data_IF_498248902187
#
_entry.id   IF_498248902187
#
_cell.length_a   1.000
_cell.length_b   1.000
_cell.length_c   1.000
_cell.angle_alpha   90.00
_cell.angle_beta   90.00
_cell.angle_gamma   90.00
#
_symmetry.space_group_name_H-M   'P 1'
#
loop_
_entity.id
_entity.type
_entity.pdbx_description
1 polymer ?
#
# COMPACT_ATOMS: atom_id res chain seq x y z
N UNK A 1 34.19 5.57 22.41
CA UNK A 1 34.15 4.53 21.75
C UNK A 1 32.29 4.21 21.83
N UNK A 2 31.77 4.70 22.82
CA UNK A 2 30.22 4.88 23.85
C UNK A 2 29.33 4.83 22.62
N UNK A 3 29.39 5.97 21.98
CA UNK A 3 28.42 6.32 21.31
C UNK A 3 27.68 5.38 20.39
N UNK A 4 28.58 4.56 19.58
CA UNK A 4 28.26 3.52 18.94
C UNK A 4 26.82 2.16 19.75
N UNK A 5 27.45 2.02 21.06
CA UNK A 5 27.23 1.26 22.01
C UNK A 5 26.20 1.39 22.44
N UNK A 6 25.75 3.08 22.79
CA UNK A 6 24.32 3.24 22.82
C UNK A 6 23.28 3.71 21.92
N UNK A 7 24.13 3.39 20.76
CA UNK A 7 22.79 3.88 19.73
C UNK A 7 22.07 2.57 19.44
N UNK A 8 23.10 1.83 19.26
CA UNK A 8 22.91 0.14 19.38
C UNK A 8 21.81 -0.08 20.43
N UNK A 9 22.06 0.18 22.07
CA UNK A 9 21.27 -0.10 22.47
C UNK A 9 19.66 0.68 22.76
N UNK A 10 19.51 1.97 21.86
CA UNK A 10 18.71 2.56 21.62
C UNK A 10 17.83 2.17 20.48
N UNK A 11 18.54 1.36 19.32
CA UNK A 11 17.44 0.45 18.43
C UNK A 11 17.46 -0.65 19.04
N UNK A 12 17.82 -1.22 19.94
CA UNK A 12 16.97 -2.70 20.73
C UNK A 12 15.64 -2.02 21.48
N UNK A 13 15.79 -0.77 22.38
CA UNK A 13 14.83 -0.29 22.90
C UNK A 13 13.57 0.31 21.99
N UNK A 14 13.91 0.37 20.88
CA UNK A 14 13.09 1.28 19.94
C UNK A 14 12.39 -0.04 18.72
N UNK A 15 12.96 -1.15 18.59
CA UNK A 15 12.60 -2.08 17.41
C UNK A 15 12.97 -3.35 17.91
N UNK A 16 13.24 -3.56 19.55
CA UNK A 16 13.65 -5.03 19.86
C UNK A 16 14.93 -5.75 19.66
N UNK A 17 15.63 -5.78 18.25
CA UNK A 17 16.52 -5.78 18.05
C UNK A 17 17.39 -4.85 17.38
N UNK A 18 19.03 -4.95 16.82
CA UNK A 18 19.70 -3.77 16.39
C UNK A 18 19.67 -4.03 14.63
N UNK A 19 19.20 -3.05 14.14
CA UNK A 19 18.63 -3.11 13.12
C UNK A 19 19.81 -3.47 11.53
N UNK A 20 21.43 -3.56 12.19
CA UNK A 20 22.39 -4.03 11.73
C UNK A 20 22.35 -5.31 11.42
N UNK A 21 21.93 -6.02 12.21
CA UNK A 21 21.35 -7.49 12.22
C UNK A 21 20.28 -8.33 11.46
N UNK A 22 19.34 -7.73 11.76
CA UNK A 22 17.79 -7.24 11.07
C UNK A 22 17.92 -7.29 9.52
N UNK A 23 19.02 -6.46 9.27
CA UNK A 23 19.47 -6.16 7.45
C UNK A 23 20.42 -7.56 6.88
N UNK A 24 21.39 -7.91 7.85
CA UNK A 24 21.89 -8.60 7.20
C UNK A 24 21.08 -9.91 7.03
N UNK A 25 20.60 -10.66 8.25
CA UNK A 25 19.38 -11.53 8.03
C UNK A 25 18.42 -11.51 6.71
N UNK A 26 18.66 -10.51 6.45
CA UNK A 26 17.59 -10.19 4.85
C UNK A 26 17.71 -9.92 3.77
N UNK A 27 19.33 -9.65 3.60
CA UNK A 27 20.21 -9.41 2.41
C UNK A 27 20.49 -10.89 2.31
N UNK A 28 21.00 -11.84 2.64
CA UNK A 28 21.45 -12.85 2.45
C UNK A 28 20.49 -14.23 1.66
N UNK A 29 19.25 -14.49 2.57
CA UNK A 29 18.28 -15.17 2.04
C UNK A 29 17.62 -14.55 0.77
N UNK A 30 17.37 -13.23 0.57
CA UNK A 30 16.93 -12.44 -0.72
C UNK A 30 17.64 -12.48 -1.89
N UNK A 31 19.29 -12.84 -1.49
CA UNK A 31 19.98 -12.52 -2.52
C UNK A 31 20.51 -11.26 -3.23
N UNK A 32 19.57 -10.08 -2.01
CA UNK A 32 19.60 -8.55 -2.14
C UNK A 32 20.91 -7.71 -1.95
N UNK A 33 21.46 -6.72 -2.95
CA UNK A 33 22.27 -5.29 -1.94
C UNK A 33 21.97 -4.90 -1.19
N UNK A 34 22.61 -3.79 -0.15
CA UNK A 34 22.31 -2.96 0.59
C UNK A 34 21.21 -2.15 -0.16
N UNK A 35 21.90 -1.59 -1.78
CA UNK A 35 21.02 -0.62 -2.72
C UNK A 35 19.96 -1.56 -2.77
N UNK A 36 19.94 -2.41 -3.10
CA UNK A 36 18.22 -3.56 -3.36
C UNK A 36 17.48 -2.74 -2.45
N UNK A 37 18.14 -3.32 -1.28
CA UNK A 37 17.14 -3.60 0.24
C UNK A 37 16.80 -2.50 0.11
N UNK A 38 17.38 -0.95 -0.25
CA UNK A 38 16.88 0.34 0.47
C UNK A 38 16.18 0.78 -0.49
N UNK A 39 16.13 0.39 -2.06
CA UNK A 39 15.13 0.71 -2.82
C UNK A 39 13.71 -0.20 -3.15
N UNK A 40 13.74 -1.10 -2.04
CA UNK A 40 12.45 -2.42 -1.64
C UNK A 40 11.61 -1.53 -0.32
N UNK A 41 12.57 -1.04 0.50
CA UNK A 41 12.30 -0.24 1.46
C UNK A 41 11.55 1.15 1.67
N UNK A 42 12.31 1.72 0.62
CA UNK A 42 12.03 2.60 0.23
C UNK A 42 12.55 3.93 0.83
N UNK A 43 14.09 3.56 1.52
CA UNK A 43 15.35 4.41 2.02
C UNK A 43 16.23 4.59 0.80
N UNK A 44 17.16 5.52 1.36
CA UNK A 44 18.47 5.77 0.68
C UNK A 44 19.38 4.96 0.84
N UNK A 45 19.92 4.21 0.13
CA UNK A 45 21.45 3.63 0.47
C UNK A 45 22.28 3.83 1.21
N UNK A 46 22.84 5.77 1.59
CA UNK A 46 23.79 5.73 2.63
C UNK A 46 22.88 5.90 4.13
N UNK A 47 21.16 6.08 3.79
CA UNK A 47 20.50 5.68 5.27
C UNK A 47 21.29 4.61 5.89
N UNK A 48 20.62 3.32 4.75
CA UNK A 48 20.78 2.28 5.19
C UNK A 48 21.75 2.11 6.19
N UNK A 49 23.11 2.51 5.15
CA UNK A 49 24.49 2.74 5.57
C UNK A 49 24.57 2.99 6.95
N UNK A 50 23.73 4.22 7.29
CA UNK A 50 23.88 4.70 8.40
C UNK A 50 23.31 4.07 9.68
N UNK A 51 22.26 3.73 8.90
CA UNK A 51 21.56 2.58 10.32
C UNK A 51 21.96 1.25 10.61
N UNK A 52 22.97 0.66 9.97
CA UNK A 52 23.60 -0.57 9.81
C UNK A 52 24.58 -0.16 10.68
N UNK A 53 25.30 0.65 10.46
CA UNK A 53 26.75 0.92 10.88
C UNK A 53 26.25 1.47 12.53
N UNK A 54 24.95 1.71 12.97
CA UNK A 54 24.54 2.38 14.45
C UNK A 54 25.06 3.73 14.23
N UNK A 55 25.18 4.30 13.42
CA UNK A 55 25.44 6.10 13.33
C UNK A 55 24.26 6.71 13.39
N UNK A 56 23.03 5.96 13.12
CA UNK A 56 21.81 6.47 13.23
C UNK A 56 20.79 5.34 13.94
N UNK A 57 19.63 5.74 14.83
CA UNK A 57 18.79 5.26 15.81
C UNK A 57 17.46 5.82 14.98
N UNK A 58 16.81 6.35 14.49
CA UNK A 58 15.38 6.40 14.17
C UNK A 58 14.96 6.52 13.29
N UNK A 59 14.03 5.40 12.38
CA UNK A 59 13.63 5.27 11.40
C UNK A 59 12.46 6.62 11.28
N UNK A 60 12.48 7.29 10.51
CA UNK A 60 11.37 8.59 10.49
C UNK A 60 10.10 8.22 9.51
N UNK A 61 10.41 7.16 9.17
CA UNK A 61 8.80 7.07 8.19
C UNK A 61 8.52 5.67 8.69
N UNK A 62 7.47 5.40 9.37
CA UNK A 62 6.96 4.11 9.12
C UNK A 62 6.46 3.07 8.46
N UNK A 63 6.60 3.69 7.40
CA UNK A 63 6.32 2.76 5.83
C UNK A 63 8.07 2.14 5.55
N UNK A 64 8.16 2.79 6.03
CA UNK A 64 10.23 2.15 5.66
C UNK A 64 10.07 0.53 6.52
N UNK A 65 9.47 0.61 8.14
CA UNK A 65 9.44 0.18 9.22
C UNK A 65 8.71 -1.38 8.73
N UNK A 66 7.29 -0.79 8.36
CA UNK A 66 6.29 -2.16 7.54
C UNK A 66 7.03 -2.68 6.80
N UNK A 67 7.72 -2.02 5.48
CA UNK A 67 8.27 -3.13 4.66
C UNK A 67 9.50 -3.42 5.07
N UNK A 68 10.41 -3.08 6.00
CA UNK A 68 11.43 -4.28 6.36
C UNK A 68 11.33 -5.33 7.21
N UNK A 69 9.73 -5.38 7.98
CA UNK A 69 9.40 -6.11 8.84
C UNK A 69 8.87 -7.30 7.58
N UNK A 70 7.97 -6.63 6.53
CA UNK A 70 7.96 -7.61 5.76
C UNK A 70 9.11 -8.34 4.96
N UNK A 71 9.90 -7.94 4.75
CA UNK A 71 11.05 -8.74 3.78
C UNK A 71 12.04 -9.28 4.64
N UNK A 72 12.09 -8.88 5.92
CA UNK A 72 12.58 -10.36 6.88
C UNK A 72 11.41 -11.33 7.49
N UNK A 73 9.96 -11.40 6.87
CA UNK A 73 8.92 -12.04 6.92
C UNK A 73 9.47 -13.04 5.69
N UNK A 74 9.52 -12.20 4.75
CA UNK A 74 9.82 -13.01 3.12
C UNK A 74 11.26 -13.63 3.19
N UNK A 75 12.48 -13.27 4.28
CA UNK A 75 13.61 -14.28 4.26
C UNK A 75 13.43 -15.20 5.21
N UNK A 76 12.85 -15.15 5.45
CA UNK A 76 12.36 -16.52 6.95
C UNK A 76 11.78 -17.53 6.02
N UNK A 77 10.35 -17.08 4.85
CA UNK A 77 9.79 -18.17 3.83
C UNK A 77 10.66 -18.36 3.01
N UNK A 78 11.68 -17.76 2.33
CA UNK A 78 13.20 -18.72 1.85
C UNK A 78 13.81 -19.42 2.83
N UNK A 79 14.14 -19.02 3.86
CA UNK A 79 15.26 -20.22 4.69
C UNK A 79 14.39 -21.46 5.09
N UNK A 80 12.83 -21.59 5.69
CA UNK A 80 11.88 -22.37 5.39
C UNK A 80 12.07 -22.90 3.97
N UNK A 81 12.09 -22.92 2.72
CA UNK A 81 11.79 -23.10 1.36
C UNK A 81 10.47 -23.28 1.27
N UNK A 82 9.57 -22.34 1.70
CA UNK A 82 8.22 -22.36 1.57
C UNK A 82 8.14 -21.50 0.41
N UNK A 83 9.11 -20.64 -0.31
CA UNK A 83 8.97 -19.92 -1.34
C UNK A 83 10.40 -20.18 -2.07
N UNK A 84 10.20 -20.81 -3.44
CA UNK A 84 11.35 -21.00 -4.63
C UNK A 84 12.11 -19.43 -5.07
N UNK A 85 13.13 -19.44 -5.15
CA UNK A 85 13.98 -18.57 -5.72
C UNK A 85 13.26 -17.54 -6.68
N UNK A 86 12.73 -18.09 -7.93
CA UNK A 86 12.21 -17.95 -9.07
C UNK A 86 11.20 -16.81 -8.19
N UNK A 87 10.09 -17.09 -7.32
CA UNK A 87 9.51 -16.11 -6.68
C UNK A 87 9.45 -15.35 -5.96
N UNK A 88 10.64 -15.01 -5.51
CA UNK A 88 11.47 -14.09 -5.12
C UNK A 88 11.34 -12.30 -5.28
N UNK A 89 11.64 -12.55 -7.22
CA UNK A 89 11.59 -10.58 -7.27
C UNK A 89 10.13 -10.83 -7.11
N UNK A 90 8.99 -11.46 -7.57
CA UNK A 90 7.67 -10.98 -7.74
C UNK A 90 7.20 -10.41 -5.94
N UNK A 91 7.27 -10.94 -4.92
CA UNK A 91 7.41 -10.62 -3.85
C UNK A 91 8.16 -9.80 -3.60
N UNK A 92 9.63 -9.42 -3.88
CA UNK A 92 9.77 -8.05 -3.56
C UNK A 92 9.42 -7.05 -3.74
N UNK A 93 8.70 -6.83 -5.10
CA UNK A 93 8.28 -5.85 -6.11
C UNK A 93 6.97 -5.84 -4.98
N UNK A 94 6.09 -6.57 -4.59
CA UNK A 94 4.78 -6.59 -3.90
C UNK A 94 5.15 -5.73 -2.89
N UNK A 95 6.14 -6.32 -1.89
CA UNK A 95 6.39 -5.19 -1.01
C UNK A 95 6.51 -3.68 -0.95
N UNK A 96 7.58 -3.41 -2.34
CA UNK A 96 7.50 -2.40 -3.03
C UNK A 96 6.17 -1.70 -3.61
N UNK A 97 5.27 -2.33 -3.52
CA UNK A 97 4.02 -1.40 -3.74
C UNK A 97 3.00 -1.56 -2.50
N UNK A 98 3.03 -2.05 -1.62
CA UNK A 98 2.24 -1.90 -0.35
C UNK A 98 1.62 -0.63 0.00
N UNK A 99 2.60 0.33 -0.33
CA UNK A 99 2.62 1.62 0.34
C UNK A 99 2.51 2.72 -1.09
N UNK A 100 2.86 1.97 -2.20
CA UNK A 100 2.73 2.92 -3.33
C UNK A 100 1.43 3.53 -3.68
N UNK A 101 0.76 2.61 -3.19
CA UNK A 101 -0.90 3.00 -3.95
C UNK A 101 -1.68 4.19 -2.81
N UNK A 102 -0.70 5.06 -2.29
CA UNK A 102 -0.99 6.12 -1.39
C UNK A 102 -0.77 7.53 -2.09
N UNK A 103 0.49 7.41 -2.84
CA UNK A 103 1.12 8.18 -3.17
C UNK A 103 1.93 8.07 -4.96
N UNK A 104 1.22 7.70 -5.73
CA UNK A 104 1.46 7.76 -6.95
C UNK A 104 0.00 8.67 -7.34
N UNK A 105 0.37 10.34 -7.30
CA UNK A 105 -0.50 10.74 -8.47
C UNK A 105 -0.18 10.27 -9.60
N UNK A 106 -1.49 10.60 -10.45
CA UNK A 106 -1.96 9.95 -11.78
C UNK A 106 -0.54 9.93 -12.62
N UNK A 107 -0.77 9.22 -13.89
CA UNK A 107 0.05 10.22 -15.01
C UNK A 107 -0.80 11.09 -15.34
N UNK A 108 -0.19 12.04 -14.96
CA UNK A 108 -0.38 13.90 -15.69
C UNK A 108 0.00 13.33 -17.58
N UNK A 109 -0.54 12.96 -18.31
CA UNK A 109 -0.91 13.02 -19.88
C UNK A 109 -0.55 14.56 -20.04
N UNK A 110 0.78 15.13 -19.99
CA UNK A 110 0.78 16.69 -20.50
C UNK A 110 0.12 16.84 -21.83
N UNK A 111 -0.76 17.34 -22.05
CA UNK A 111 -1.43 18.02 -23.08
C UNK A 111 -0.02 19.45 -23.81
N UNK A 112 0.43 18.96 -24.67
CA UNK A 112 0.79 20.41 -25.58
C UNK A 112 0.10 21.08 -25.52
N UNK A 113 0.43 22.63 -25.25
CA UNK A 113 -0.55 23.63 -25.60
C UNK A 113 -0.49 23.92 -27.19
N UNK A 114 -1.12 24.43 -27.81
CA UNK A 114 -1.23 25.27 -29.00
C UNK A 114 -2.92 25.65 -29.21
N UNK A 115 -3.51 26.69 -28.69
CA UNK A 115 -2.79 28.07 -29.42
C UNK A 115 -3.51 29.02 -30.78
N UNK A 116 -4.76 29.04 -30.34
CA UNK A 116 -5.43 29.74 -31.86
C UNK A 116 -6.87 29.79 -31.31
N UNK A 117 -7.48 30.94 -30.91
CA UNK A 117 -9.23 31.87 -31.53
C UNK A 117 -8.64 31.86 -33.02
N UNK A 118 -9.80 32.75 -33.55
CA UNK A 118 -11.18 32.87 -33.59
C UNK A 118 -12.18 32.12 -34.64
N UNK A 119 -13.11 33.13 -35.02
CA UNK A 119 -14.18 32.54 -35.19
C UNK A 119 -14.91 32.48 -36.37
N UNK A 120 -16.23 32.06 -36.61
CA UNK A 120 -17.13 32.32 -37.47
C UNK A 120 -17.09 31.54 -38.64
N UNK A 121 -18.67 30.75 -38.60
CA UNK A 121 -19.51 30.28 -39.89
C UNK A 121 -20.16 29.18 -39.79
N UNK A 122 -21.60 29.12 -39.90
CA UNK A 122 -22.84 28.38 -40.46
C UNK A 122 -23.49 28.98 -41.21
N UNK A 123 -24.71 28.06 -42.21
CA UNK A 123 -24.51 26.77 -43.10
C UNK A 123 -24.67 26.89 -44.44
N UNK A 124 -25.53 26.02 -44.99
CA UNK A 124 -26.11 25.00 -45.21
C UNK A 124 -25.83 24.45 -46.57
N UNK A 125 -25.65 22.27 -46.67
CA UNK A 125 -26.04 22.45 -47.98
C UNK A 125 -26.05 20.76 -48.26
N UNK A 126 -26.84 20.42 -48.94
CA UNK A 126 -27.30 18.89 -48.87
C UNK A 126 -26.46 18.04 -49.50
N UNK A 127 -26.46 16.50 -49.16
CA UNK A 127 -26.58 15.46 -50.00
C UNK A 127 -25.85 14.02 -49.25
N UNK A 128 -26.40 13.27 -49.16
CA UNK A 128 -26.96 11.69 -49.09
C UNK A 128 -26.56 11.25 -47.98
N UNK A 129 -27.59 10.58 -47.72
CA UNK A 129 -27.23 9.08 -47.08
C UNK A 129 -27.00 7.95 -48.02
N UNK A 130 -26.06 7.16 -47.26
CA UNK A 130 -26.86 5.74 -47.74
C UNK A 130 -27.06 5.19 -46.60
N UNK A 131 -27.79 4.04 -46.64
CA UNK A 131 -28.42 3.09 -45.50
C UNK A 131 -28.18 1.74 -45.03
N UNK A 132 -27.83 1.57 -43.63
CA UNK A 132 -28.34 0.22 -43.19
C UNK A 132 -26.56 -0.91 -42.72
N UNK A 133 -26.72 -0.70 -41.52
CA UNK A 133 -26.31 -2.38 -40.69
C UNK A 133 -26.66 -1.83 -39.44
N UNK A 134 -27.92 -2.30 -38.25
CA UNK A 134 -28.09 -3.05 -38.01
C UNK A 134 -27.05 -3.68 -36.82
N UNK A 135 -27.56 -3.35 -35.53
CA UNK A 135 -26.66 -3.88 -34.38
C UNK A 135 -26.42 -3.33 -33.01
N UNK A 136 -27.88 -3.10 -32.31
CA UNK A 136 -27.55 -3.69 -30.85
C UNK A 136 -26.50 -2.93 -29.92
N UNK A 137 -27.33 -1.50 -29.29
CA UNK A 137 -26.30 -1.28 -27.69
C UNK A 137 -26.69 -2.63 -26.73
N UNK A 138 -25.93 -3.16 -26.44
CA UNK A 138 -25.83 -3.70 -25.04
C UNK A 138 -24.54 -3.58 -24.58
N UNK A 139 -24.51 -2.82 -22.71
CA UNK A 139 -23.72 -2.81 -22.08
C UNK A 139 -23.03 -3.63 -22.12
N UNK A 140 -21.81 -3.89 -21.91
CA UNK A 140 -20.98 -4.87 -21.22
C UNK A 140 -19.98 -4.14 -20.73
N UNK A 141 -19.94 -4.29 -18.79
CA UNK A 141 -18.82 -3.94 -18.65
C UNK A 141 -18.37 -5.57 -17.74
N UNK A 142 -17.04 -5.02 -18.63
CA UNK A 142 -16.00 -6.60 -18.28
C UNK A 142 -15.64 -6.19 -16.72
N UNK A 143 -16.52 -6.88 -15.75
CA UNK A 143 -16.55 -7.42 -14.84
C UNK A 143 -15.33 -8.41 -15.36
N UNK A 144 -13.66 -7.93 -14.89
CA UNK A 144 -12.61 -8.91 -14.85
C UNK A 144 -13.14 -10.52 -13.70
N UNK A 145 -14.06 -11.21 -14.29
CA UNK A 145 -14.33 -12.53 -13.92
C UNK A 145 -12.81 -12.94 -13.33
N UNK A 146 -12.38 -12.79 -11.98
CA UNK A 146 -11.73 -14.05 -11.75
C UNK A 146 -11.85 -15.19 -12.10
N UNK A 147 -10.57 -15.97 -12.33
CA UNK A 147 -10.47 -17.19 -12.65
C UNK A 147 -11.35 -18.40 -11.66
N UNK A 148 -12.47 -18.67 -12.09
CA UNK A 148 -13.45 -19.65 -10.81
C UNK A 148 -11.78 -20.77 -10.24
N UNK A 149 -12.52 -20.82 -8.69
CA UNK A 149 -11.79 -21.23 -7.70
C UNK A 149 -11.24 -22.86 -8.35
N UNK A 150 -9.93 -23.11 -8.52
CA UNK A 150 -9.45 -24.59 -8.01
C UNK A 150 -9.51 -24.76 -6.88
N UNK A 151 -10.35 -25.66 -6.25
CA UNK A 151 -10.79 -26.12 -4.91
C UNK A 151 -9.22 -26.45 -5.08
N UNK A 152 -8.50 -25.58 -3.89
CA UNK A 152 -7.49 -25.77 -2.78
C UNK A 152 -7.88 -26.04 -1.67
N UNK A 153 -7.28 -26.92 -1.14
CA UNK A 153 -7.69 -27.22 0.64
C UNK A 153 -7.35 -26.23 1.50
N UNK A 154 -8.19 -25.78 2.75
CA UNK A 154 -8.43 -24.81 3.18
C UNK A 154 -7.30 -24.38 4.53
N UNK A 155 -6.21 -23.68 3.40
CA UNK A 155 -4.81 -23.35 4.62
C UNK A 155 -5.76 -22.43 5.69
N UNK A 156 -6.05 -22.70 6.62
CA UNK A 156 -6.81 -22.17 7.76
C UNK A 156 -5.35 -20.93 8.12
N UNK A 157 -5.28 -20.38 7.57
CA UNK A 157 -3.84 -19.52 8.32
C UNK A 157 -4.40 -17.89 7.48
N UNK A 158 -5.57 -17.61 7.53
CA UNK A 158 -5.85 -16.23 7.01
C UNK A 158 -6.10 -15.58 8.11
N UNK A 159 -5.64 -14.69 8.42
CA UNK A 159 -5.38 -13.74 9.68
C UNK A 159 -7.17 -13.37 9.95
N UNK A 160 -8.07 -13.61 11.10
CA UNK A 160 -9.25 -13.17 10.85
C UNK A 160 -9.75 -11.92 11.05
N UNK A 161 -10.39 -11.92 9.77
CA UNK A 161 -10.74 -10.22 9.39
C UNK A 161 -11.27 -9.35 10.67
N UNK A 162 -11.74 -9.87 11.83
CA UNK A 162 -11.91 -9.60 13.45
C UNK A 162 -10.39 -8.98 13.53
N UNK A 163 -9.40 -9.76 13.80
CA UNK A 163 -7.71 -9.16 13.97
C UNK A 163 -7.27 -7.86 13.15
N UNK A 164 -7.67 -7.95 11.85
CA UNK A 164 -7.26 -7.16 11.12
C UNK A 164 -7.89 -5.65 11.92
N UNK A 165 -9.73 -5.73 11.83
CA UNK A 165 -10.07 -4.46 11.78
C UNK A 165 -9.58 -4.44 13.62
N UNK A 166 -9.23 -5.14 14.00
CA UNK A 166 -9.06 -4.95 15.87
C UNK A 166 -7.51 -3.50 16.09
N UNK A 167 -6.96 -4.49 14.92
CA UNK A 167 -5.71 -3.74 14.86
C UNK A 167 -5.42 -2.19 14.21
N UNK A 168 -6.61 -2.32 13.07
CA UNK A 168 -6.57 -0.74 12.66
C UNK A 168 -7.53 0.27 13.67
N UNK A 169 -8.70 -0.16 14.46
CA UNK A 169 -9.13 0.65 15.53
C UNK A 169 -8.11 1.07 16.39
N UNK A 170 -7.37 -0.03 16.99
CA UNK A 170 -6.39 0.41 18.19
C UNK A 170 -5.07 1.37 17.65
N UNK A 171 -4.61 1.31 16.19
CA UNK A 171 -4.04 2.56 15.84
C UNK A 171 -4.78 3.94 15.35
N UNK A 172 -5.95 3.83 15.41
CA UNK A 172 -6.26 5.21 15.32
C UNK A 172 -6.82 5.87 16.04
N UNK A 173 -6.91 4.82 17.33
CA UNK A 173 -7.01 5.66 18.60
C UNK A 173 -5.74 5.53 19.46
N UNK A 174 -5.09 5.39 19.02
CA UNK A 174 -3.04 5.55 19.23
C UNK A 174 -3.01 6.88 18.57
N UNK A 175 -3.09 6.87 17.77
CA UNK A 175 -2.69 8.88 16.90
C UNK A 175 -4.14 9.70 17.31
N UNK A 176 -5.39 9.60 17.60
CA UNK A 176 -6.24 10.46 17.75
C UNK A 176 -7.33 9.82 18.90
N UNK A 177 -7.93 11.09 19.66
CA UNK A 177 -8.79 10.59 20.32
C UNK A 177 -10.21 10.69 19.62
N UNK A 178 -11.40 9.75 20.21
CA UNK A 178 -12.67 9.34 19.82
C UNK A 178 -13.08 10.78 18.65
N UNK A 179 -13.17 11.74 20.29
CA UNK A 179 -13.72 12.57 19.82
C UNK A 179 -12.78 13.98 18.50
N UNK A 180 -11.32 13.25 18.37
CA UNK A 180 -10.68 14.03 17.38
C UNK A 180 -11.13 13.96 16.23
N UNK A 181 -11.30 12.08 15.83
CA UNK A 181 -12.08 11.23 14.98
C UNK A 181 -12.94 11.64 14.16
N UNK A 182 -14.14 11.83 15.03
CA UNK A 182 -15.57 12.39 15.11
C UNK A 182 -15.36 13.97 14.17
N UNK A 183 -14.11 14.74 14.91
CA UNK A 183 -14.19 15.94 14.11
C UNK A 183 -13.66 16.04 13.02
N UNK A 184 -12.19 14.94 12.95
CA UNK A 184 -12.35 14.76 11.64
C UNK A 184 -12.91 14.55 10.26
N UNK A 185 -13.83 13.34 10.95
CA UNK A 185 -14.94 12.88 9.83
C UNK A 185 -16.11 13.94 9.36
N UNK A 186 -16.52 14.99 10.29
CA UNK A 186 -17.65 15.54 10.34
C UNK A 186 -16.69 16.97 9.01
N UNK A 187 -15.20 16.76 9.22
CA UNK A 187 -14.39 18.03 8.18
C UNK A 187 -14.61 17.55 6.73
N UNK A 188 -14.21 15.87 6.71
CA UNK A 188 -13.95 15.24 5.65
C UNK A 188 -15.30 15.31 4.78
N UNK A 189 -16.55 14.90 5.40
CA UNK A 189 -17.82 14.33 4.66
C UNK A 189 -18.14 15.61 3.57
N UNK A 190 -18.23 16.87 3.79
CA UNK A 190 -18.83 17.31 2.24
C UNK A 190 -17.67 17.23 1.33
N UNK A 191 -16.52 16.71 1.32
CA UNK A 191 -15.49 16.41 0.13
C UNK A 191 -15.68 15.11 -0.22
N UNK A 192 -15.68 14.34 0.76
CA UNK A 192 -15.64 12.96 0.87
C UNK A 192 -16.17 12.07 1.95
N UNK A 193 -17.18 11.93 1.40
CA UNK A 193 -18.09 11.13 2.50
C UNK A 193 -17.87 9.86 2.88
N UNK A 194 -17.32 8.68 2.05
CA UNK A 194 -16.73 7.91 2.37
C UNK A 194 -15.57 7.62 2.76
N UNK A 195 -14.53 8.68 3.11
CA UNK A 195 -13.79 8.44 3.77
C UNK A 195 -14.45 9.20 5.34
N UNK A 196 -15.12 9.81 5.40
CA UNK A 196 -16.01 10.08 6.81
C UNK A 196 -16.40 9.22 7.23
N UNK A 197 -17.37 8.23 6.19
CA UNK A 197 -17.69 7.10 7.14
C UNK A 197 -17.05 5.76 7.53
N UNK A 198 -15.36 5.79 6.56
CA UNK A 198 -14.54 4.63 7.16
C UNK A 198 -13.85 5.66 8.66
N UNK A 199 -13.84 6.69 8.67
CA UNK A 199 -13.15 7.32 9.98
C UNK A 199 -14.77 7.09 11.40
N UNK A 200 -15.61 7.28 10.65
CA UNK A 200 -16.46 6.51 11.84
C UNK A 200 -16.67 5.26 12.45
N UNK A 201 -16.73 4.02 11.41
CA UNK A 201 -16.58 2.90 11.64
C UNK A 201 -15.59 2.35 12.17
N UNK A 202 -14.40 2.52 12.03
CA UNK A 202 -13.59 2.29 12.45
C UNK A 202 -12.75 3.01 13.84
N UNK A 203 -13.06 4.59 13.85
CA UNK A 203 -12.67 5.32 14.80
C UNK A 203 -13.75 5.23 16.09
N UNK A 204 -15.16 5.39 16.02
CA UNK A 204 -16.20 5.80 16.57
C UNK A 204 -17.02 4.68 16.76
N UNK A 205 -17.29 3.83 15.96
CA UNK A 205 -18.08 2.46 15.92
C UNK A 205 -17.42 1.09 16.51
N UNK A 206 -18.29 0.28 16.62
CA UNK A 206 -18.32 -0.91 17.80
C UNK A 206 -17.46 -1.99 16.33
N UNK A 207 -16.59 -2.82 16.81
CA UNK A 207 -15.83 -3.55 16.35
C UNK A 207 -16.50 -4.55 15.67
N UNK A 208 -18.02 -4.80 15.92
CA UNK A 208 -18.97 -5.51 14.88
C UNK A 208 -19.03 -4.86 13.68
N UNK A 209 -19.69 -3.86 13.65
CA UNK A 209 -19.58 -2.76 12.55
C UNK A 209 -18.81 -2.61 11.67
N UNK A 210 -17.31 -2.25 12.38
CA UNK A 210 -16.03 -2.64 11.36
C UNK A 210 -15.89 -3.65 11.11
N UNK A 211 -16.25 -4.78 11.38
CA UNK A 211 -15.81 -5.92 10.28
C UNK A 211 -16.94 -5.88 9.38
N UNK A 212 -18.15 -5.58 9.29
CA UNK A 212 -18.95 -5.74 8.58
C UNK A 212 -18.73 -4.63 7.34
N UNK A 213 -17.99 -3.53 7.35
CA UNK A 213 -17.60 -2.91 6.55
C UNK A 213 -16.14 -3.60 6.13
N UNK A 214 -15.27 -3.76 6.85
CA UNK A 214 -14.15 -4.21 6.18
C UNK A 214 -14.59 -5.96 5.21
N UNK A 215 -15.20 -6.53 5.01
CA UNK A 215 -15.76 -7.29 4.51
C UNK A 215 -16.81 -7.16 3.49
N UNK A 216 -17.74 -6.39 3.52
CA UNK A 216 -18.53 -5.64 2.22
C UNK A 216 -17.43 -4.55 1.33
N UNK A 217 -15.82 -4.54 1.66
CA UNK A 217 -15.12 -3.52 0.88
C UNK A 217 -13.98 -4.67 0.41
N UNK A 218 -13.87 -5.94 1.09
CA UNK A 218 -13.34 -6.94 0.49
C UNK A 218 -13.03 -7.96 0.39
N UNK A 219 -14.70 -8.01 -0.04
CA UNK A 219 -15.31 -9.38 -0.25
C UNK A 219 -15.58 -9.66 -1.96
#
# INVERSE_FOLDING_TARGET
MDQTAHNIQQQIELYGEPLGETVRRVLAPLGLTQGGLAQVIGLSAPMLSQLVSAQRVKIGNPAVMSRLRAASELADLVITHEIQEFDIPDAVDRIRATNGALTTSGPTTQSPAQGGTPPYATPPGLGAQPPGVAGAHVASGTQSAWPAAAVMPPNDGAVPARTIVRAIQDLLREVASTDELQRAAAAIAPESPALAELLLAYGTGRTADAVAHYEQHHG
#
